data_IF_297935235866
#
_entry.id   IF_297935235866
#
_cell.length_a   1.000
_cell.length_b   1.000
_cell.length_c   1.000
_cell.angle_alpha   90.00
_cell.angle_beta   90.00
_cell.angle_gamma   90.00
#
_symmetry.space_group_name_H-M   'P 1'
#
loop_
_entity.id
_entity.type
_entity.pdbx_description
1 polymer ?
#
# COMPACT_ATOMS: atom_id res chain seq x y z
N UNK A 1 -11.54 13.30 -6.72
CA UNK A 1 -11.21 13.65 -5.56
C UNK A 1 -9.73 14.13 -5.68
N UNK A 2 -8.82 12.81 -5.61
CA UNK A 2 -7.58 13.21 -6.03
C UNK A 2 -7.01 14.64 -7.00
N UNK A 3 -7.69 14.94 -7.77
CA UNK A 3 -7.23 15.93 -9.16
C UNK A 3 -7.81 17.03 -8.36
N UNK A 4 -8.77 17.27 -7.32
CA UNK A 4 -8.98 17.90 -6.92
C UNK A 4 -8.00 18.96 -5.47
N UNK A 5 -7.59 17.74 -5.30
CA UNK A 5 -6.96 17.97 -3.85
C UNK A 5 -5.42 17.59 -4.14
N UNK A 6 -4.97 17.90 -5.49
CA UNK A 6 -3.96 18.08 -6.59
C UNK A 6 -2.69 17.15 -6.02
N UNK A 7 -3.32 15.92 -5.80
CA UNK A 7 -2.86 14.38 -5.33
C UNK A 7 -2.63 13.35 -6.45
N UNK A 8 -0.94 12.87 -6.77
CA UNK A 8 -0.65 12.05 -7.71
C UNK A 8 -0.64 10.85 -7.01
N UNK A 9 -1.82 10.32 -7.94
CA UNK A 9 -1.94 8.73 -7.38
C UNK A 9 -1.48 7.79 -8.37
N UNK A 10 -1.21 6.82 -8.26
CA UNK A 10 -0.66 5.75 -8.87
C UNK A 10 -1.37 4.25 -8.87
N UNK A 11 -1.67 3.67 -9.88
CA UNK A 11 -2.42 2.52 -9.99
C UNK A 11 -1.38 1.31 -9.89
N UNK A 12 -1.64 0.43 -9.32
CA UNK A 12 -0.70 -0.77 -9.82
C UNK A 12 -1.11 -2.11 -8.88
N UNK A 13 -0.60 -3.16 -9.00
CA UNK A 13 -0.41 -4.46 -8.35
C UNK A 13 -0.22 -4.56 -6.75
N UNK A 14 -0.97 -4.53 -5.53
CA UNK A 14 -0.38 -5.15 -4.65
C UNK A 14 -0.18 -6.84 -4.29
N UNK A 15 0.90 -7.09 -4.09
CA UNK A 15 0.98 -8.39 -3.27
C UNK A 15 1.03 -8.46 -2.37
N UNK A 16 0.27 -9.36 -1.54
CA UNK A 16 0.26 -9.93 -0.19
C UNK A 16 1.74 -10.80 0.35
N UNK A 17 2.25 -10.44 1.79
CA UNK A 17 2.94 -11.55 1.79
C UNK A 17 2.04 -11.56 3.61
N UNK A 18 2.29 -12.80 4.34
CA UNK A 18 1.57 -12.93 5.33
C UNK A 18 2.83 -12.33 6.83
N UNK A 19 3.67 -11.77 6.60
CA UNK A 19 4.43 -11.13 7.64
C UNK A 19 4.89 -12.58 9.05
N UNK A 20 5.37 -11.98 10.02
CA UNK A 20 5.12 -10.33 10.62
C UNK A 20 6.82 -9.29 10.38
N UNK A 21 7.68 -10.48 9.39
CA UNK A 21 8.67 -10.24 8.92
C UNK A 21 8.60 -9.12 7.87
N UNK A 22 9.25 -8.50 7.00
CA UNK A 22 9.65 -8.07 6.14
C UNK A 22 10.22 -8.77 4.66
N UNK A 23 9.58 -8.55 3.75
CA UNK A 23 10.28 -9.46 2.71
C UNK A 23 11.57 -9.60 2.32
N UNK A 24 12.13 -10.88 2.36
CA UNK A 24 13.25 -11.10 1.90
C UNK A 24 13.99 -10.56 0.57
N UNK A 25 14.76 -9.59 0.31
CA UNK A 25 15.19 -9.35 -1.11
C UNK A 25 14.62 -10.31 -2.59
N UNK A 26 14.76 -11.59 -2.19
CA UNK A 26 14.31 -12.62 -3.45
C UNK A 26 13.24 -12.63 -3.37
N UNK A 27 12.04 -12.74 -2.12
CA UNK A 27 10.86 -12.20 -2.29
C UNK A 27 10.47 -11.26 -3.23
N UNK A 28 11.19 -9.88 -2.70
CA UNK A 28 10.60 -8.73 -3.41
C UNK A 28 10.98 -8.96 -5.32
N UNK A 29 12.18 -9.92 -5.42
CA UNK A 29 12.64 -9.97 -6.94
C UNK A 29 11.43 -10.91 -7.22
N UNK A 30 11.33 -11.86 -6.60
CA UNK A 30 10.10 -13.03 -6.97
C UNK A 30 8.42 -12.19 -7.07
N UNK A 31 8.67 -11.12 -6.30
CA UNK A 31 6.96 -10.50 -6.82
C UNK A 31 7.14 -9.49 -7.48
N UNK A 32 8.16 -9.29 -7.79
CA UNK A 32 8.34 -8.21 -9.21
C UNK A 32 8.26 -8.81 -10.64
N UNK A 33 8.38 -10.37 -10.63
CA UNK A 33 8.88 -11.18 -11.56
C UNK A 33 6.72 -11.65 -12.16
N UNK A 34 6.31 -11.79 -10.58
CA UNK A 34 5.20 -11.93 -10.72
C UNK A 34 4.35 -10.94 -11.51
N UNK A 35 4.33 -9.57 -11.30
CA UNK A 35 3.33 -8.62 -12.04
C UNK A 35 3.20 -7.60 -11.00
N UNK A 36 3.63 -7.88 -9.23
CA UNK A 36 3.35 -6.42 -8.29
C UNK A 36 4.54 -5.48 -8.52
N UNK A 37 3.18 -4.53 -8.15
CA UNK A 37 4.39 -3.20 -8.07
C UNK A 37 4.86 -2.38 -6.41
N UNK A 38 3.83 -3.18 -5.78
CA UNK A 38 4.14 -3.18 -4.42
C UNK A 38 3.88 -4.11 -3.39
N UNK A 39 4.31 -4.52 -2.53
CA UNK A 39 4.23 -5.54 -1.15
C UNK A 39 3.96 -5.01 0.03
N UNK A 40 3.30 -6.26 0.79
CA UNK A 40 3.04 -5.49 2.38
C UNK A 40 2.06 -6.61 2.80
N UNK A 41 1.66 -7.08 4.17
CA UNK A 41 1.08 -7.42 4.66
C UNK A 41 -0.76 -7.82 5.41
N UNK A 42 -1.16 -6.35 3.96
CA UNK A 42 -2.42 -6.17 4.34
C UNK A 42 -3.18 -6.25 3.29
N UNK A 43 -4.67 -5.52 3.27
CA UNK A 43 -5.24 -5.32 2.24
C UNK A 43 -6.11 -6.86 1.36
N UNK A 44 -5.07 -7.91 1.29
CA UNK A 44 -5.53 -8.83 0.38
C UNK A 44 -6.71 -9.96 1.30
N UNK A 45 -6.35 -9.98 2.30
CA UNK A 45 -7.67 -10.41 2.86
C UNK A 45 -8.46 -10.18 3.33
N UNK A 46 -8.44 -8.73 3.66
CA UNK A 46 -10.07 -8.00 4.04
C UNK A 46 -10.52 -7.90 2.30
N UNK A 47 -9.85 -7.38 1.17
CA UNK A 47 -10.72 -7.36 0.40
C UNK A 47 -11.21 -8.57 0.29
N UNK A 48 -10.99 -9.82 -0.52
CA UNK A 48 -11.40 -10.81 -0.62
C UNK A 48 -12.24 -11.65 0.44
N UNK A 49 -12.46 -10.90 1.67
CA UNK A 49 -13.50 -11.55 2.53
C UNK A 49 -14.53 -10.33 1.99
N UNK A 50 -14.05 -9.08 1.83
CA UNK A 50 -15.35 -7.91 1.34
C UNK A 50 -16.05 -8.90 -0.50
N UNK A 51 -15.27 -8.87 -1.17
CA UNK A 51 -15.56 -9.71 -2.16
C UNK A 51 -16.59 -10.70 -2.23
N UNK A 52 -16.27 -11.87 -1.17
CA UNK A 52 -17.02 -12.96 -1.08
C UNK A 52 -18.61 -12.18 -0.45
N UNK A 53 -18.28 -11.23 0.30
CA UNK A 53 -19.73 -10.45 0.59
C UNK A 53 -20.27 -10.17 -0.29
N UNK A 54 -19.81 -9.71 -1.54
CA UNK A 54 -20.46 -8.83 -2.11
C UNK A 54 -20.40 -6.85 -2.37
N UNK A 55 -19.22 -6.73 -1.43
CA UNK A 55 -18.75 -5.63 -1.46
C UNK A 55 -17.88 -5.06 -2.78
N UNK A 56 -18.37 -3.95 -3.10
CA UNK A 56 -17.35 -2.99 -3.82
C UNK A 56 -16.09 -2.65 -3.13
N UNK A 57 -15.15 -2.38 -3.70
CA UNK A 57 -13.82 -2.18 -3.11
C UNK A 57 -13.00 -1.02 -3.62
N UNK A 58 -12.57 -0.51 -2.76
CA UNK A 58 -11.49 0.50 -2.97
C UNK A 58 -10.25 0.45 -2.42
N UNK A 59 -9.27 0.15 -2.84
CA UNK A 59 -8.09 -0.24 -2.14
C UNK A 59 -7.24 0.91 -2.37
N UNK A 60 -6.34 1.48 -1.66
CA UNK A 60 -5.83 2.76 -1.18
C UNK A 60 -4.18 1.98 -0.58
N UNK A 61 -3.00 2.21 -1.17
CA UNK A 61 -2.08 1.95 -0.49
C UNK A 61 -0.85 3.17 -0.30
N UNK A 62 -0.40 3.00 0.92
CA UNK A 62 0.97 4.28 1.34
C UNK A 62 1.84 3.60 1.08
N UNK A 63 2.95 3.64 0.17
CA UNK A 63 3.96 3.02 0.04
C UNK A 63 5.43 3.98 0.83
N UNK A 64 5.37 3.43 2.01
CA UNK A 64 6.20 3.82 3.09
C UNK A 64 7.66 4.16 2.82
N UNK A 65 8.18 3.00 2.34
CA UNK A 65 9.24 2.80 1.75
C UNK A 65 9.74 2.31 0.48
N UNK A 66 10.93 1.84 0.06
CA UNK A 66 11.49 0.72 -0.76
C UNK A 66 11.66 -0.39 -0.71
N UNK A 67 10.93 -1.45 -1.17
CA UNK A 67 10.94 -2.48 -0.27
C UNK A 67 12.86 -3.42 -0.47
N UNK A 68 12.77 -4.34 0.32
CA UNK A 68 14.19 -4.96 0.53
C UNK A 68 14.86 -5.31 -0.24
N UNK A 69 16.23 -4.79 -0.50
CA UNK A 69 17.66 -5.29 -1.66
C UNK A 69 16.85 -4.17 -3.24
N UNK A 70 15.99 -3.57 -2.62
CA UNK A 70 15.75 -2.29 -4.06
C UNK A 70 16.68 -1.02 -3.84
N UNK A 71 17.32 -0.59 -2.33
CA UNK A 71 18.59 0.31 -2.06
C UNK A 71 19.31 -0.33 -1.72
N UNK A 72 20.16 -0.33 -1.30
CA UNK A 72 21.34 -0.61 -0.47
C UNK A 72 21.43 -0.44 0.90
N UNK A 73 20.33 0.61 1.68
CA UNK A 73 19.85 0.88 3.18
C UNK A 73 19.48 -0.40 3.83
N UNK A 74 19.25 -0.96 5.02
CA UNK A 74 18.18 -1.45 5.53
C UNK A 74 16.66 -0.99 5.83
N UNK A 75 15.63 -1.41 6.10
CA UNK A 75 14.47 -0.98 6.00
C UNK A 75 14.14 -1.12 7.74
N UNK A 76 13.65 -0.12 8.25
CA UNK A 76 13.33 0.25 9.68
C UNK A 76 11.76 0.10 9.93
N UNK A 77 11.11 0.00 11.12
CA UNK A 77 9.81 0.43 11.27
C UNK A 77 9.66 1.44 11.26
N UNK A 78 10.76 2.14 11.89
CA UNK A 78 10.75 4.01 12.51
C UNK A 78 10.43 4.82 10.76
N UNK A 79 10.91 4.14 10.12
CA UNK A 79 10.86 4.96 8.58
C UNK A 79 9.35 4.95 8.20
N UNK A 80 8.76 3.28 8.46
CA UNK A 80 7.25 3.37 8.01
C UNK A 80 6.79 4.06 8.85
N UNK A 81 6.24 4.33 10.56
CA UNK A 81 5.73 5.39 10.97
C UNK A 81 5.94 6.76 10.66
N UNK A 82 7.34 7.41 10.61
CA UNK A 82 7.28 8.58 10.42
C UNK A 82 6.69 8.66 8.78
N UNK A 83 7.09 8.35 7.75
CA UNK A 83 6.28 8.40 6.63
C UNK A 83 4.90 8.27 6.76
N UNK A 84 4.24 7.63 7.36
CA UNK A 84 2.98 7.26 7.99
C UNK A 84 2.27 8.56 8.03
N UNK A 85 2.89 8.64 9.47
CA UNK A 85 2.60 10.57 10.20
C UNK A 85 2.66 11.62 9.23
N UNK A 86 3.46 11.62 8.48
CA UNK A 86 3.82 12.98 7.35
C UNK A 86 3.05 12.85 6.55
N UNK A 87 2.45 11.39 6.06
CA UNK A 87 1.16 11.47 4.86
C UNK A 87 -0.07 11.55 5.24
N UNK A 88 -0.46 10.99 6.46
CA UNK A 88 -1.78 11.16 7.25
C UNK A 88 -2.54 12.00 7.24
N UNK A 89 -2.54 13.36 6.87
CA UNK A 89 -3.06 14.41 6.55
C UNK A 89 -3.59 14.71 5.36
N UNK A 90 -3.27 13.74 4.29
CA UNK A 90 -3.12 13.40 2.73
C UNK A 90 -4.21 12.49 2.31
N UNK A 91 -3.68 11.47 3.49
CA UNK A 91 -4.33 10.13 2.85
C UNK A 91 -5.80 10.26 3.71
N UNK A 92 -6.19 10.68 4.26
CA UNK A 92 -7.03 11.27 5.06
C UNK A 92 -8.21 12.25 4.58
N UNK A 93 -7.80 13.08 4.11
CA UNK A 93 -8.35 14.17 3.04
C UNK A 93 -8.86 13.49 1.77
N UNK A 94 -8.16 12.48 1.60
CA UNK A 94 -8.50 11.68 0.19
C UNK A 94 -9.63 10.87 0.31
N UNK A 95 -9.62 10.17 1.63
CA UNK A 95 -10.81 9.06 2.01
C UNK A 95 -11.64 9.94 2.24
N UNK A 96 -11.61 10.87 3.44
CA UNK A 96 -13.29 11.60 3.59
C UNK A 96 -13.83 12.05 2.17
N UNK A 97 -12.80 12.88 1.39
CA UNK A 97 -13.45 13.19 -0.08
C UNK A 97 -14.29 12.14 -1.40
N UNK A 98 -13.50 10.97 -0.83
CA UNK A 98 -13.46 9.73 -1.12
C UNK A 98 -15.57 9.29 -0.78
N UNK A 99 -15.58 9.23 0.51
CA UNK A 99 -16.82 9.00 1.44
C UNK A 99 -18.01 9.52 0.91
N UNK A 100 -17.66 11.24 1.08
CA UNK A 100 -18.35 12.26 0.65
C UNK A 100 -18.95 12.43 -0.87
N UNK A 101 -18.52 11.44 -1.40
CA UNK A 101 -19.38 10.98 -2.78
C UNK A 101 -19.84 9.33 -3.32
N UNK A 102 -20.02 8.85 -1.97
CA UNK A 102 -20.65 8.07 -2.05
C UNK A 102 -22.40 7.62 -1.90
#
# INVERSE_FOLDING_TARGET
VAKEQELTLREGVYMYFPGPQFETPAEVRAARVLGADAVGMSTVPEAIAAAHCGYEILGVTLCANMAAGVLPQPLSGEEVNEMAEQSAPHFSSLILGCLERL
#
